data_IF_502370428268
#
_entry.id   IF_502370428268
#
_cell.length_a   1.000
_cell.length_b   1.000
_cell.length_c   1.000
_cell.angle_alpha   90.00
_cell.angle_beta   90.00
_cell.angle_gamma   90.00
#
_symmetry.space_group_name_H-M   'P 1'
#
loop_
_entity.id
_entity.type
_entity.pdbx_description
1 polymer ?
#
# COMPACT_ATOMS: atom_id res chain seq x y z
N UNK A 1 9.12 -1.41 9.07
CA UNK A 1 10.00 -0.81 8.77
C UNK A 1 9.30 0.89 8.34
N UNK A 2 10.02 1.77 9.01
CA UNK A 2 9.55 2.89 7.86
C UNK A 2 9.86 3.30 6.59
N UNK A 3 9.27 3.58 5.89
CA UNK A 3 9.46 3.95 4.05
C UNK A 3 9.00 5.74 4.10
N UNK A 4 10.14 6.23 4.49
CA UNK A 4 9.27 7.93 4.32
C UNK A 4 10.03 8.39 2.78
N UNK A 5 9.14 9.21 2.18
CA UNK A 5 9.51 9.65 1.37
C UNK A 5 10.96 9.96 0.84
N UNK A 6 11.42 10.29 -0.23
CA UNK A 6 13.20 10.71 -0.46
C UNK A 6 12.89 12.00 -0.44
N UNK A 7 14.04 12.88 0.36
CA UNK A 7 14.35 14.34 0.60
C UNK A 7 15.52 14.52 -0.60
N UNK A 8 16.56 13.93 -1.35
CA UNK A 8 17.17 14.37 -2.19
C UNK A 8 17.23 12.90 -3.37
N UNK A 9 17.88 13.71 -4.45
CA UNK A 9 17.95 12.59 -5.57
C UNK A 9 17.10 12.06 -6.45
N UNK A 10 17.46 11.07 -7.13
CA UNK A 10 16.21 10.64 -8.01
C UNK A 10 15.06 10.35 -7.43
N UNK A 11 13.84 10.87 -7.43
CA UNK A 11 12.45 10.29 -6.78
C UNK A 11 12.15 11.30 -6.03
N UNK A 12 12.99 12.25 -5.50
CA UNK A 12 13.08 13.27 -4.53
C UNK A 12 11.48 14.13 -4.59
N UNK A 13 10.46 13.94 -3.37
CA UNK A 13 9.51 14.30 -2.85
C UNK A 13 8.25 13.48 -3.60
N UNK A 14 8.55 12.62 -4.29
CA UNK A 14 7.64 10.58 -4.55
C UNK A 14 7.94 9.60 -4.24
N UNK A 15 9.18 8.93 -4.58
CA UNK A 15 9.74 7.82 -4.55
C UNK A 15 9.43 7.32 -2.86
N UNK A 16 9.58 6.02 -2.52
CA UNK A 16 9.77 5.90 -1.22
C UNK A 16 11.25 5.63 -1.03
N UNK A 17 12.02 6.20 0.04
CA UNK A 17 13.17 5.58 0.89
C UNK A 17 13.38 4.45 1.17
N UNK A 18 13.94 3.05 0.49
CA UNK A 18 14.39 2.09 1.07
C UNK A 18 15.18 1.49 1.82
N UNK A 19 15.62 2.48 2.07
CA UNK A 19 16.94 2.43 3.15
C UNK A 19 16.81 1.95 4.64
N UNK A 20 16.06 1.96 5.29
CA UNK A 20 15.82 1.52 6.18
C UNK A 20 15.60 -0.13 6.10
N UNK A 21 14.87 -0.38 4.99
CA UNK A 21 14.40 -1.81 4.18
C UNK A 21 15.29 -2.74 4.10
N UNK A 22 16.12 -1.74 3.31
CA UNK A 22 17.46 -2.56 2.82
C UNK A 22 18.56 -3.00 4.03
N UNK A 23 18.78 -1.91 4.86
CA UNK A 23 19.43 -2.05 5.91
C UNK A 23 19.10 -3.85 6.66
N UNK A 24 17.79 -3.62 6.89
CA UNK A 24 17.22 -4.53 8.01
C UNK A 24 17.23 -6.09 7.38
N UNK A 25 17.28 -5.66 5.88
CA UNK A 25 17.69 -7.08 4.87
C UNK A 25 19.18 -7.53 5.22
N UNK A 26 20.24 -6.46 5.15
CA UNK A 26 21.21 -6.89 5.32
C UNK A 26 21.56 -7.31 6.77
N UNK A 27 21.29 -6.88 7.97
CA UNK A 27 21.08 -7.14 9.36
C UNK A 27 20.69 -8.79 9.54
N UNK A 28 19.84 -9.29 8.80
CA UNK A 28 19.16 -10.09 8.65
C UNK A 28 19.87 -11.23 8.09
N UNK A 29 20.44 -10.69 7.13
CA UNK A 29 21.77 -11.90 6.33
C UNK A 29 23.05 -12.39 7.13
N UNK A 30 23.56 -11.25 7.76
CA UNK A 30 24.37 -11.02 8.81
C UNK A 30 24.13 -11.77 10.17
N UNK A 31 23.00 -11.72 10.63
CA UNK A 31 22.58 -12.72 11.93
C UNK A 31 22.40 -13.87 12.02
N UNK A 32 22.26 -14.47 10.81
CA UNK A 32 21.30 -15.93 10.49
C UNK A 32 22.56 -16.20 10.68
N UNK A 33 23.09 -17.75 11.63
CA UNK A 33 23.88 -18.51 11.60
C UNK A 33 23.66 -19.50 10.38
N UNK A 34 25.06 -20.14 9.86
CA UNK A 34 25.16 -21.24 9.25
C UNK A 34 24.38 -22.61 9.71
N UNK A 35 23.89 -23.21 8.31
CA UNK A 35 23.44 -24.90 8.74
C UNK A 35 22.09 -24.49 9.15
N UNK A 36 21.02 -22.80 9.52
CA UNK A 36 19.84 -22.92 10.02
C UNK A 36 18.57 -22.91 9.05
N UNK A 37 18.80 -23.46 7.99
CA UNK A 37 17.91 -24.01 7.27
C UNK A 37 17.04 -22.90 6.22
N UNK A 38 15.59 -22.74 5.85
CA UNK A 38 15.36 -21.67 5.33
C UNK A 38 14.43 -21.36 6.67
N UNK A 39 14.90 -20.33 5.80
CA UNK A 39 14.16 -18.43 6.44
C UNK A 39 12.92 -18.22 5.66
N UNK A 40 11.87 -17.96 6.34
CA UNK A 40 11.01 -16.75 5.88
C UNK A 40 11.08 -15.19 6.48
N UNK A 41 11.27 -14.59 5.26
CA UNK A 41 11.12 -13.42 5.58
C UNK A 41 10.05 -12.58 4.89
N UNK A 42 9.27 -11.58 6.13
CA UNK A 42 7.96 -11.35 5.75
C UNK A 42 7.81 -9.66 5.74
N UNK A 43 7.64 -9.20 4.65
CA UNK A 43 7.57 -7.32 4.01
C UNK A 43 6.10 -7.20 4.34
N UNK A 44 5.96 -6.41 5.88
CA UNK A 44 4.77 -5.74 6.29
C UNK A 44 4.61 -4.53 5.86
N UNK A 45 5.33 -3.40 5.79
CA UNK A 45 5.67 -2.29 5.56
C UNK A 45 5.11 -1.97 4.42
N UNK A 46 4.28 -0.97 4.08
CA UNK A 46 4.09 -0.13 2.43
C UNK A 46 5.16 0.17 1.92
N UNK A 47 5.72 -0.44 0.72
CA UNK A 47 6.50 -0.52 -0.27
C UNK A 47 6.42 -0.62 -1.70
N UNK A 48 7.37 0.17 -2.13
CA UNK A 48 6.84 0.05 -3.77
C UNK A 48 6.62 -1.55 -4.89
N UNK A 49 6.32 -1.30 -5.67
CA UNK A 49 6.67 -3.19 -6.74
C UNK A 49 7.85 -3.18 -6.82
N UNK A 50 8.06 -4.33 -6.72
CA UNK A 50 9.70 -4.94 -6.67
C UNK A 50 10.66 -4.63 -5.33
N UNK A 51 9.91 -3.84 -4.23
CA UNK A 51 10.91 -3.53 -2.74
C UNK A 51 11.30 -5.26 -2.63
N UNK A 52 10.26 -6.33 -2.42
CA UNK A 52 10.50 -7.45 -2.15
C UNK A 52 11.75 -8.48 -2.58
N UNK A 53 11.60 -8.09 -4.23
CA UNK A 53 12.86 -8.62 -5.03
C UNK A 53 13.95 -7.92 -4.82
N UNK A 54 14.37 -6.42 -4.22
CA UNK A 54 15.30 -5.94 -3.65
C UNK A 54 15.86 -6.71 -2.41
N UNK A 55 14.69 -6.84 -1.47
CA UNK A 55 15.53 -7.76 -0.50
C UNK A 55 15.40 -9.25 -0.69
N UNK A 56 15.20 -10.07 -1.60
CA UNK A 56 15.49 -11.33 -1.92
C UNK A 56 17.20 -11.00 -2.15
N UNK A 57 17.15 -10.13 -3.48
CA UNK A 57 18.80 -9.69 -3.98
C UNK A 57 19.66 -9.64 -2.64
N UNK A 58 19.49 -8.90 -1.97
CA UNK A 58 20.20 -8.33 -0.60
C UNK A 58 20.36 -9.98 0.00
N UNK A 59 19.50 -10.66 0.82
CA UNK A 59 19.74 -11.37 1.07
C UNK A 59 20.64 -12.86 0.22
N UNK A 60 20.17 -12.73 -0.65
CA UNK A 60 21.27 -13.94 -1.53
C UNK A 60 22.28 -14.04 -1.52
N UNK A 61 23.18 -11.85 -1.88
CA UNK A 61 24.41 -11.91 -1.79
C UNK A 61 24.74 -12.22 -0.71
N UNK A 62 24.26 -12.06 0.00
CA UNK A 62 25.20 -12.59 1.68
C UNK A 62 24.72 -13.81 1.99
N UNK A 63 24.18 -14.94 1.33
CA UNK A 63 23.43 -16.00 2.14
C UNK A 63 24.85 -16.88 2.15
N UNK A 64 24.76 -17.41 3.70
CA UNK A 64 25.31 -18.34 4.22
C UNK A 64 25.15 -19.88 3.74
N UNK A 65 26.45 -20.48 4.03
CA UNK A 65 26.28 -22.36 3.76
C UNK A 65 25.06 -22.07 4.53
N UNK A 66 23.76 -23.18 4.13
CA UNK A 66 23.03 -24.20 4.92
C UNK A 66 21.46 -23.66 5.07
N UNK A 67 21.57 -21.96 4.51
CA UNK A 67 20.71 -21.26 4.66
C UNK A 67 19.97 -20.86 3.41
N UNK A 68 18.90 -20.56 3.44
CA UNK A 68 18.04 -20.39 2.49
C UNK A 68 16.85 -19.10 2.63
N UNK A 69 16.07 -18.59 1.87
CA UNK A 69 15.75 -17.17 2.05
C UNK A 69 14.30 -17.51 1.35
N UNK A 70 12.90 -17.33 1.63
CA UNK A 70 11.92 -17.12 0.57
C UNK A 70 11.41 -15.27 1.24
N UNK A 71 11.28 -14.76 0.68
CA UNK A 71 10.47 -12.73 0.46
C UNK A 71 9.10 -13.41 0.70
N UNK A 72 8.34 -12.93 1.39
CA UNK A 72 6.88 -12.76 1.09
C UNK A 72 6.64 -11.05 1.66
N UNK A 73 5.38 -10.76 0.71
CA UNK A 73 5.28 -10.17 0.96
C UNK A 73 3.50 -9.93 1.44
N UNK A 74 3.47 -8.90 2.88
CA UNK A 74 2.20 -9.12 3.56
C UNK A 74 1.82 -7.64 4.27
N UNK A 75 1.31 -6.61 3.22
CA UNK A 75 0.99 -5.51 3.45
C UNK A 75 -0.19 -5.43 4.30
N UNK A 76 0.01 -4.78 5.12
CA UNK A 76 -0.90 -4.29 6.07
C UNK A 76 -2.26 -3.35 6.14
N UNK A 77 -3.42 -3.53 5.96
CA UNK A 77 -4.75 -2.72 5.92
C UNK A 77 -4.91 -1.79 7.17
N UNK A 78 -4.73 -1.33 7.90
CA UNK A 78 -4.84 -0.77 9.52
C UNK A 78 -5.15 0.39 9.04
N UNK A 79 -6.34 1.30 9.75
CA UNK A 79 -7.19 2.31 9.84
C UNK A 79 -6.62 2.93 10.70
N UNK A 80 -6.16 4.47 11.16
CA UNK A 80 -6.32 5.03 12.29
C UNK A 80 -7.09 5.17 12.91
N UNK A 81 -7.09 4.63 14.48
CA UNK A 81 -8.03 4.68 15.69
C UNK A 81 -8.84 3.33 15.66
N UNK A 82 -9.00 2.47 14.54
CA UNK A 82 -8.90 1.21 14.86
C UNK A 82 -8.21 0.10 14.39
N UNK A 83 -6.97 0.00 14.68
CA UNK A 83 -5.89 -0.48 14.08
C UNK A 83 -5.77 -1.67 14.61
N UNK A 84 -6.54 -1.77 15.75
CA UNK A 84 -6.31 -3.46 17.06
C UNK A 84 -7.10 -4.03 15.88
N UNK A 85 -8.67 -3.60 15.77
CA UNK A 85 -9.66 -4.30 15.83
C UNK A 85 -9.39 -4.78 14.35
N UNK A 86 -8.46 -3.89 13.45
CA UNK A 86 -8.48 -4.11 12.09
C UNK A 86 -7.52 -5.34 11.74
N UNK A 87 -6.07 -5.84 12.75
CA UNK A 87 -5.71 -6.38 12.91
C UNK A 87 -6.26 -8.16 13.36
N UNK A 88 -7.15 -7.60 14.30
CA UNK A 88 -7.53 -8.90 14.81
C UNK A 88 -9.06 -9.49 14.10
N UNK A 89 -9.80 -8.78 13.32
CA UNK A 89 -10.79 -9.11 12.67
C UNK A 89 -10.54 -8.34 11.26
N UNK A 90 -9.47 -8.66 10.16
CA UNK A 90 -9.33 -8.15 9.10
C UNK A 90 -10.08 -8.53 8.35
N UNK A 91 -10.81 -7.48 7.36
CA UNK A 91 -11.37 -7.78 5.94
C UNK A 91 -10.63 -8.51 4.92
N UNK A 92 -9.43 -8.23 4.85
CA UNK A 92 -8.52 -9.26 4.32
C UNK A 92 -6.87 -9.42 4.87
N UNK A 93 -6.45 -10.32 4.39
CA UNK A 93 -5.13 -10.84 4.51
C UNK A 93 -4.81 -10.89 3.48
N UNK A 94 -3.21 -10.34 2.87
CA UNK A 94 -2.62 -10.10 1.26
C UNK A 94 -1.65 -10.66 1.62
N UNK A 95 -1.29 -12.16 1.03
CA UNK A 95 0.13 -12.53 0.97
C UNK A 95 0.50 -12.92 -0.35
N UNK A 96 1.66 -12.08 -0.43
CA UNK A 96 2.34 -12.79 -2.05
C UNK A 96 3.51 -13.19 -1.88
N UNK A 97 3.76 -14.16 -2.83
CA UNK A 97 5.22 -15.02 -2.77
C UNK A 97 5.81 -15.32 -4.14
N UNK A 98 6.65 -15.75 -4.29
CA UNK A 98 6.97 -16.28 -5.58
C UNK A 98 6.00 -17.60 -6.23
N UNK A 99 6.00 -18.07 -7.74
CA UNK A 99 5.15 -19.41 -7.65
C UNK A 99 5.76 -20.87 -7.98
N UNK A 100 6.99 -20.48 -7.48
CA UNK A 100 8.09 -21.44 -7.32
C UNK A 100 7.75 -22.46 -6.00
N UNK A 101 7.74 -23.93 -6.31
CA UNK A 101 7.40 -24.66 -5.21
C UNK A 101 7.53 -24.31 -3.85
N UNK A 102 8.92 -23.79 -3.50
CA UNK A 102 9.74 -22.89 -1.92
C UNK A 102 8.42 -21.95 -1.57
N UNK A 103 8.60 -21.49 -2.58
CA UNK A 103 7.51 -19.86 -2.54
C UNK A 103 6.05 -20.02 -1.96
N UNK A 104 5.26 -21.32 -2.72
CA UNK A 104 3.65 -21.56 -2.45
C UNK A 104 4.13 -22.51 -1.44
N UNK A 105 4.79 -22.99 -0.59
CA UNK A 105 5.49 -23.54 0.76
C UNK A 105 5.54 -22.82 1.72
N UNK A 106 6.24 -21.58 1.46
CA UNK A 106 6.23 -20.34 2.32
C UNK A 106 5.28 -19.70 2.47
N UNK A 107 4.20 -18.98 1.16
CA UNK A 107 2.67 -18.70 1.61
C UNK A 107 1.91 -19.46 2.67
N UNK A 108 2.39 -20.69 2.01
CA UNK A 108 1.11 -22.09 2.81
C UNK A 108 1.84 -21.40 4.43
N UNK A 109 2.83 -21.44 4.61
CA UNK A 109 3.44 -21.18 6.36
C UNK A 109 2.72 -20.13 6.83
N UNK A 110 3.00 -19.07 6.12
CA UNK A 110 2.49 -17.89 6.92
C UNK A 110 0.85 -17.81 6.78
N UNK A 111 0.06 -18.24 5.55
CA UNK A 111 -1.31 -18.32 6.00
C UNK A 111 -1.97 -19.18 7.08
N UNK A 112 -1.19 -20.51 7.80
CA UNK A 112 -1.00 -21.44 8.29
C UNK A 112 -1.17 -20.51 9.97
N UNK A 113 -0.15 -19.29 9.99
CA UNK A 113 -0.03 -18.90 11.14
C UNK A 113 -1.42 -17.92 11.24
N UNK A 114 -1.54 -17.35 10.05
CA UNK A 114 -2.85 -16.39 9.98
C UNK A 114 -4.36 -17.02 10.46
N UNK A 115 -4.79 -18.17 10.02
CA UNK A 115 -5.76 -19.25 10.19
C UNK A 115 -6.20 -19.17 11.61
N UNK A 116 -5.02 -19.49 12.69
CA UNK A 116 -5.56 -18.84 13.82
C UNK A 116 -6.54 -18.17 14.88
N UNK A 117 -6.59 -16.86 13.92
CA UNK A 117 -7.72 -15.66 13.87
C UNK A 117 -8.29 -14.78 12.95
N UNK A 118 -8.02 -15.71 11.73
CA UNK A 118 -8.42 -15.05 10.55
C UNK A 118 -9.47 -16.40 9.54
N UNK A 119 -10.15 -16.13 9.15
CA UNK A 119 -11.28 -16.95 8.14
C UNK A 119 -10.22 -17.23 7.03
N UNK A 120 -10.27 -18.70 6.46
CA UNK A 120 -9.51 -18.38 5.54
C UNK A 120 -9.95 -18.34 4.49
N UNK A 121 -11.02 -17.80 3.87
CA UNK A 121 -11.90 -16.59 2.67
C UNK A 121 -11.15 -15.24 2.96
N UNK A 122 -10.80 -14.55 3.74
CA UNK A 122 -9.68 -13.33 3.99
C UNK A 122 -8.27 -13.71 3.70
N UNK A 123 -7.77 -14.93 3.29
CA UNK A 123 -7.00 -14.95 3.08
C UNK A 123 -6.52 -15.25 1.88
N UNK A 124 -5.85 -13.97 0.72
CA UNK A 124 -5.80 -14.02 -0.10
C UNK A 124 -4.26 -14.06 -0.65
N UNK A 125 -4.27 -15.18 -1.19
CA UNK A 125 -2.41 -15.52 -1.75
C UNK A 125 -2.77 -15.23 -3.39
N UNK A 126 -1.49 -14.42 -3.70
CA UNK A 126 -0.77 -14.34 -4.80
C UNK A 126 0.48 -14.06 -5.29
N UNK A 127 1.35 -13.73 -6.68
CA UNK A 127 2.16 -13.16 -6.62
C UNK A 127 2.79 -11.84 -5.59
N UNK A 128 4.17 -11.56 -5.68
CA UNK A 128 4.56 -10.75 -4.65
C UNK A 128 4.32 -9.30 -5.30
N UNK A 129 4.51 -8.92 -6.59
CA UNK A 129 4.63 -7.49 -7.22
C UNK A 129 3.09 -7.81 -7.03
N UNK A 130 1.71 -8.16 -7.35
CA UNK A 130 0.55 -7.84 -6.99
C UNK A 130 0.02 -7.95 -5.47
N UNK A 131 0.37 -7.73 -4.49
CA UNK A 131 0.55 -8.02 -3.21
C UNK A 131 0.86 -6.65 -2.96
N UNK A 132 2.16 -5.86 -3.29
CA UNK A 132 3.06 -4.72 -3.08
C UNK A 132 1.61 -3.81 -3.59
N UNK A 133 1.15 -3.82 -5.33
CA UNK A 133 1.00 -2.80 -5.72
C UNK A 133 -0.81 -2.74 -5.21
N UNK A 134 -0.98 -4.08 -4.67
CA UNK A 134 -2.51 -3.70 -4.02
C UNK A 134 -2.54 -2.70 -3.18
N UNK A 135 -1.26 -2.92 -1.93
CA UNK A 135 -1.54 -1.38 -1.08
C UNK A 135 -1.87 -0.23 -1.69
N UNK A 136 -0.89 0.01 -2.63
CA UNK A 136 -0.89 1.00 -2.67
C UNK A 136 -2.12 1.22 -3.64
N UNK A 137 -2.44 0.86 -4.29
CA UNK A 137 -3.99 0.89 -5.11
C UNK A 137 -4.81 0.74 -4.10
N UNK A 138 -4.84 0.17 -3.17
CA UNK A 138 -6.23 0.38 -2.25
C UNK A 138 -5.87 2.03 -1.73
N UNK A 139 -4.57 2.33 -1.01
CA UNK A 139 -4.67 3.86 -0.88
C UNK A 139 -5.38 5.08 -1.97
N UNK A 140 -4.76 4.91 -2.72
CA UNK A 140 -4.99 5.08 -3.94
C UNK A 140 -6.57 5.18 -4.40
N UNK A 141 -7.37 4.39 -4.47
CA UNK A 141 -8.67 4.53 -4.68
C UNK A 141 -9.64 4.77 -3.50
N UNK A 142 -9.03 5.11 -2.38
CA UNK A 142 -9.26 5.36 -0.83
C UNK A 142 -9.59 6.69 -1.14
N UNK A 143 -8.29 7.38 -1.39
CA UNK A 143 -8.39 8.65 -1.48
C UNK A 143 -8.41 9.42 -2.78
N UNK A 144 -9.13 8.80 -3.67
CA UNK A 144 -9.42 9.13 -5.21
C UNK A 144 -11.10 9.25 -4.63
N UNK A 145 -11.57 8.56 -3.69
CA UNK A 145 -12.95 9.15 -3.93
C UNK A 145 -13.46 10.04 -2.78
N UNK A 146 -12.13 10.24 -1.45
CA UNK A 146 -12.28 11.57 -1.08
C UNK A 146 -12.23 13.00 -1.93
N UNK A 147 -11.22 12.45 -3.01
CA UNK A 147 -11.34 13.66 -4.11
C UNK A 147 -12.14 13.95 -5.05
N UNK A 148 -12.64 12.70 -5.52
CA UNK A 148 -14.07 12.88 -6.37
C UNK A 148 -15.49 13.57 -5.65
N UNK A 149 -15.75 13.00 -4.17
CA UNK A 149 -16.74 13.95 -3.26
C UNK A 149 -16.48 15.57 -3.35
N UNK A 150 -15.32 16.07 -3.06
CA UNK A 150 -15.20 16.89 -2.46
C UNK A 150 -15.03 17.75 -3.84
N UNK A 151 -14.70 17.07 -5.02
CA UNK A 151 -14.78 17.87 -6.34
C UNK A 151 -16.38 18.04 -6.92
N UNK A 152 -17.34 17.01 -5.89
CA UNK A 152 -19.02 17.33 -6.50
C UNK A 152 -19.16 18.48 -5.02
N UNK A 153 -18.71 18.46 -4.28
CA UNK A 153 -18.89 19.44 -2.76
C UNK A 153 -18.70 21.27 -3.80
N UNK A 154 -17.68 21.31 -4.60
CA UNK A 154 -17.49 22.58 -5.26
C UNK A 154 -18.17 23.21 -6.39
N UNK A 155 -19.04 21.78 -7.11
CA UNK A 155 -20.00 21.68 -8.21
C UNK A 155 -21.38 21.92 -7.05
N UNK A 156 -21.70 21.51 -6.15
CA UNK A 156 -22.34 21.71 -5.32
C UNK A 156 -22.92 23.14 -4.45
N UNK A 157 -21.76 24.32 -4.13
CA UNK A 157 -21.83 24.88 -3.63
C UNK A 157 -21.93 26.21 -4.64
N UNK A 158 -21.32 26.22 -6.24
CA UNK A 158 -21.71 27.00 -7.49
C UNK A 158 -23.38 26.58 -7.09
N UNK A 159 -23.83 25.62 -7.54
CA UNK A 159 -25.15 25.29 -8.01
C UNK A 159 -26.12 25.36 -7.03
N UNK A 160 -25.89 25.60 -5.70
CA UNK A 160 -26.88 25.48 -4.62
C UNK A 160 -27.31 23.90 -4.18
N UNK A 161 -26.55 23.05 -5.33
CA UNK A 161 -27.33 21.61 -4.28
C UNK A 161 -26.39 21.12 -2.95
N UNK A 162 -27.31 20.36 -2.28
CA UNK A 162 -26.71 19.70 -1.21
C UNK A 162 -25.42 18.47 -1.56
N UNK A 163 -24.48 18.29 -1.30
CA UNK A 163 -23.27 18.03 -1.16
C UNK A 163 -23.53 16.13 -0.47
N UNK A 164 -24.15 16.79 0.92
CA UNK A 164 -24.53 15.25 1.46
C UNK A 164 -25.93 14.71 0.87
N UNK A 165 -26.90 15.21 0.18
CA UNK A 165 -27.59 14.45 -0.30
C UNK A 165 -27.83 13.85 -1.92
N UNK A 166 -26.23 14.55 -2.44
CA UNK A 166 -25.59 14.01 -3.46
C UNK A 166 -25.20 12.56 -3.03
N UNK A 167 -23.98 12.86 -2.33
CA UNK A 167 -23.44 11.74 -1.08
C UNK A 167 -24.13 10.47 -0.98
N UNK A 168 -25.38 10.23 -0.34
CA UNK A 168 -26.47 9.64 0.11
C UNK A 168 -26.99 9.00 -0.98
N UNK A 169 -27.37 9.87 -2.05
CA UNK A 169 -28.14 9.33 -3.50
C UNK A 169 -26.98 8.51 -4.09
N UNK A 170 -26.06 8.82 -4.41
CA UNK A 170 -25.25 8.14 -5.35
C UNK A 170 -24.26 6.81 -4.24
N UNK A 171 -24.43 7.03 -3.15
CA UNK A 171 -23.74 5.99 -2.49
C UNK A 171 -24.67 4.52 -2.09
N UNK A 172 -26.07 4.85 -2.68
CA UNK A 172 -27.26 3.79 -2.74
C UNK A 172 -27.41 3.13 -3.61
N UNK A 173 -26.12 3.35 -4.65
CA UNK A 173 -25.93 2.63 -5.71
C UNK A 173 -24.74 1.49 -5.11
N UNK A 174 -25.21 0.27 -5.02
CA UNK A 174 -24.30 -0.57 -5.01
C UNK A 174 -23.07 -1.10 -5.31
N UNK A 175 -22.78 -0.48 -7.04
CA UNK A 175 -21.68 -0.66 -7.60
C UNK A 175 -20.71 0.78 -6.83
N UNK A 176 -21.06 1.85 -6.13
CA UNK A 176 -20.50 3.20 -5.76
C UNK A 176 -20.33 2.54 -4.05
N UNK A 177 -21.67 2.37 -3.56
CA UNK A 177 -21.49 2.34 -1.95
C UNK A 177 -21.18 3.29 -1.06
N UNK A 178 -21.14 3.63 0.19
CA UNK A 178 -21.73 4.83 0.74
C UNK A 178 -20.05 5.60 1.35
N UNK A 179 -19.51 4.12 1.51
CA UNK A 179 -18.12 4.67 2.02
C UNK A 179 -16.90 5.73 1.57
N UNK A 180 -16.38 6.63 2.12
CA UNK A 180 -15.64 7.63 2.14
C UNK A 180 -16.28 8.48 0.78
N UNK A 181 -17.23 8.95 0.68
CA UNK A 181 -17.79 9.75 -0.18
C UNK A 181 -18.95 11.11 1.09
N UNK A 182 -17.97 11.16 2.35
CA UNK A 182 -17.74 13.04 2.49
C UNK A 182 -17.12 13.71 2.81
N UNK A 183 -17.50 15.05 2.33
CA UNK A 183 -16.75 15.86 1.58
C UNK A 183 -16.30 16.53 3.23
N UNK A 184 -15.28 17.15 2.78
CA UNK A 184 -14.31 17.27 3.91
C UNK A 184 -13.35 18.65 3.54
N UNK A 185 -12.13 18.88 4.45
CA UNK A 185 -11.02 19.21 3.98
C UNK A 185 -10.12 18.81 3.07
N UNK A 186 -10.44 17.41 3.16
CA UNK A 186 -9.27 16.66 2.44
C UNK A 186 -8.66 15.44 3.15
N UNK A 187 -7.72 14.32 2.64
CA UNK A 187 -7.51 13.81 3.57
C UNK A 187 -5.64 14.45 4.29
N UNK A 188 -5.19 13.83 4.77
CA UNK A 188 -3.73 13.74 5.23
C UNK A 188 -2.98 13.61 4.62
N UNK A 189 -1.42 13.79 4.69
CA UNK A 189 -0.27 13.64 3.81
C UNK A 189 0.30 12.25 4.36
N UNK A 190 -0.09 11.49 5.68
CA UNK A 190 1.05 10.52 6.28
C UNK A 190 1.12 9.46 5.34
N UNK A 191 -0.18 8.79 4.71
CA UNK A 191 -0.64 7.93 4.21
C UNK A 191 -0.72 7.73 2.75
N UNK A 192 -2.05 8.52 2.31
CA UNK A 192 -2.62 8.27 0.92
C UNK A 192 -1.90 9.13 0.32
N UNK A 193 -1.38 10.65 0.38
CA UNK A 193 -0.35 11.50 -0.39
C UNK A 193 0.82 10.86 -0.77
N UNK A 194 0.95 10.08 0.26
CA UNK A 194 2.68 9.41 -0.11
C UNK A 194 2.24 8.43 -0.64
N UNK A 195 1.71 7.28 -0.71
CA UNK A 195 1.42 6.22 -1.24
C UNK A 195 0.72 6.74 -3.00
N UNK A 196 0.36 7.31 -3.32
CA UNK A 196 -0.18 8.12 -4.27
C UNK A 196 0.99 8.43 -4.99
N UNK A 197 1.90 9.43 -4.73
CA UNK A 197 2.97 9.96 -5.04
C UNK A 197 4.25 8.40 -5.30
N UNK A 198 4.39 7.88 -4.66
CA UNK A 198 4.99 6.54 -4.81
C UNK A 198 4.43 6.01 -6.60
N UNK A 199 3.03 5.78 -6.43
CA UNK A 199 2.19 5.39 -7.89
C UNK A 199 2.49 5.97 -9.15
N UNK A 200 2.25 7.50 -9.04
CA UNK A 200 2.69 8.55 -9.72
C UNK A 200 4.15 8.03 -9.77
N UNK A 201 5.39 7.82 -9.27
CA UNK A 201 6.36 8.02 -9.82
C UNK A 201 7.00 6.32 -9.87
N UNK A 202 6.18 5.53 -9.50
CA UNK A 202 6.35 4.23 -10.22
C UNK A 202 5.77 4.37 -11.92
N UNK A 203 4.53 5.30 -12.43
CA UNK A 203 4.24 4.99 -13.56
C UNK A 203 5.53 6.00 -14.52
N UNK A 204 5.48 6.87 -14.14
CA UNK A 204 7.02 7.86 -14.53
C UNK A 204 7.89 7.01 -14.90
N UNK A 205 8.17 6.40 -14.47
CA UNK A 205 9.63 5.30 -14.67
C UNK A 205 9.20 4.14 -15.35
N UNK A 206 8.03 3.72 -15.55
CA UNK A 206 7.20 2.85 -16.30
C UNK A 206 6.82 3.36 -17.50
N UNK A 207 7.23 4.98 -18.16
CA UNK A 207 7.06 5.16 -19.15
C UNK A 207 5.24 5.52 -19.77
N UNK A 208 4.25 5.41 -18.42
CA UNK A 208 3.13 5.52 -18.31
C UNK A 208 2.83 7.07 -17.88
N UNK A 209 3.12 8.15 -19.05
CA UNK A 209 2.99 9.60 -18.51
C UNK A 209 1.13 9.81 -18.11
N UNK A 210 -0.17 9.25 -18.85
CA UNK A 210 -1.42 9.51 -18.80
C UNK A 210 -1.76 8.74 -17.31
N UNK A 211 -0.85 7.93 -17.17
CA UNK A 211 -1.10 6.93 -15.28
C UNK A 211 -0.88 7.85 -14.51
N UNK A 212 0.42 8.56 -14.69
CA UNK A 212 0.98 9.02 -13.69
C UNK A 212 0.03 10.58 -13.79
N UNK A 213 -0.48 11.24 -14.76
CA UNK A 213 -0.92 12.43 -14.67
C UNK A 213 -2.36 12.34 -13.62
N UNK A 214 -2.92 11.23 -14.46
CA UNK A 214 -4.18 10.82 -13.58
C UNK A 214 -4.09 10.80 -11.74
N UNK A 215 -3.19 10.01 -11.41
CA UNK A 215 -2.87 9.77 -10.30
C UNK A 215 -2.25 11.43 -9.53
N UNK A 216 -1.72 11.98 -10.22
CA UNK A 216 -1.11 12.99 -9.07
C UNK A 216 -2.44 14.37 -9.39
N UNK A 217 -3.22 14.29 -10.19
CA UNK A 217 -4.30 15.05 -10.07
C UNK A 217 -5.27 14.74 -8.66
N UNK A 218 -5.13 13.69 -8.50
CA UNK A 218 -5.84 13.28 -7.09
C UNK A 218 -5.40 13.96 -5.82
N UNK A 219 -4.02 14.13 -5.90
CA UNK A 219 -3.34 14.64 -5.13
C UNK A 219 -3.35 16.03 -5.26
N UNK A 220 -3.51 17.13 -6.32
CA UNK A 220 -3.21 18.52 -6.60
C UNK A 220 -4.69 18.72 -6.61
N UNK A 221 -5.74 17.99 -6.78
CA UNK A 221 -7.54 18.50 -6.21
C UNK A 221 -7.89 18.64 -4.60
N UNK A 222 -6.85 17.41 -3.70
CA UNK A 222 -6.79 17.23 -2.53
C UNK A 222 -6.04 18.87 -1.98
N UNK A 223 -5.31 18.97 -2.74
CA UNK A 223 -4.20 20.48 -2.21
C UNK A 223 -5.08 21.54 -2.32
N UNK A 224 -5.86 22.18 -3.52
CA UNK A 224 -6.46 22.74 -3.69
C UNK A 224 -7.99 22.75 -2.92
N UNK A 225 -8.73 22.16 -1.99
CA UNK A 225 -9.98 21.60 -1.27
C UNK A 225 -9.17 21.86 -0.10
N UNK A 226 -7.96 21.79 0.16
CA UNK A 226 -7.54 22.15 1.61
C UNK A 226 -7.39 23.53 1.59
N UNK A 227 -6.87 24.18 0.55
CA UNK A 227 -6.41 25.74 0.55
C UNK A 227 -7.76 26.58 0.74
N UNK A 228 -8.82 26.03 -0.39
CA UNK A 228 -10.19 26.90 -0.34
C UNK A 228 -11.18 26.62 0.92
N UNK A 229 -10.81 25.89 1.57
CA UNK A 229 -11.31 25.40 2.97
C UNK A 229 -10.19 26.25 4.49
N UNK A 230 -8.73 26.65 3.76
CA UNK A 230 -8.52 27.70 4.68
C UNK A 230 -8.97 29.21 4.53
N UNK A 231 -9.71 29.42 3.61
CA UNK A 231 -10.09 31.06 3.41
C UNK A 231 -11.45 31.50 3.95
#
# INVERSE_FOLDING_TARGET
MNTPTKTFGMGKGKAADLKYVELAARMIADTVPEGQGRKIVVEKSTVPVKAAESISNILLHNIKPGVTYQVLSNPEFLAEGTAIADLLKPDRVLIGGEESTEGKEAISALAEVYKHWVPSERIITMNTWSSELSKLAANAFLAQRISSINSMSAVCEATGADVSEVAEAIGRDSRIGPKFLQASVGFGGSCFQKDILNLVYISECLNLPEVAEYWSQVVSFNNFQRFVTHI
#
